data_IF_863323171855
#
_entry.id   IF_863323171855
#
_cell.length_a   1.000
_cell.length_b   1.000
_cell.length_c   1.000
_cell.angle_alpha   90.00
_cell.angle_beta   90.00
_cell.angle_gamma   90.00
#
_symmetry.space_group_name_H-M   'P 1'
#
loop_
_entity.id
_entity.type
_entity.pdbx_description
1 polymer ?
#
# COMPACT_ATOMS: atom_id res chain seq x y z
N UNK A 1 8.79 7.76 -34.90
CA UNK A 1 7.74 7.36 -35.77
C UNK A 1 7.08 7.08 -34.97
N UNK A 2 6.51 7.17 -33.72
CA UNK A 2 5.65 7.05 -32.79
C UNK A 2 3.83 7.08 -32.82
N UNK A 3 3.63 6.52 -33.30
CA UNK A 3 1.89 6.38 -33.72
C UNK A 3 1.20 6.30 -32.75
N UNK A 4 0.28 7.66 -32.59
CA UNK A 4 -1.05 8.08 -32.39
C UNK A 4 -1.56 8.06 -31.08
N UNK A 5 -1.33 8.59 -30.20
CA UNK A 5 -2.53 9.23 -29.61
C UNK A 5 -4.08 8.73 -30.15
N UNK A 6 -4.24 7.40 -29.52
CA UNK A 6 -6.03 7.08 -30.03
C UNK A 6 -6.36 8.08 -29.09
N UNK A 7 -7.63 8.60 -29.44
CA UNK A 7 -8.77 9.65 -28.86
C UNK A 7 -9.16 9.29 -27.39
N UNK A 8 -8.91 9.84 -26.43
CA UNK A 8 -9.43 9.75 -24.87
C UNK A 8 -11.06 9.42 -25.15
N UNK A 9 -11.74 8.23 -25.06
CA UNK A 9 -13.34 8.36 -24.86
C UNK A 9 -13.84 9.17 -24.02
N UNK A 10 -14.58 10.28 -24.62
CA UNK A 10 -15.23 11.51 -23.39
C UNK A 10 -16.42 10.48 -22.67
N UNK A 11 -16.13 9.93 -21.83
CA UNK A 11 -17.36 9.13 -21.69
C UNK A 11 -17.62 8.97 -20.01
N UNK A 12 -18.95 8.97 -19.86
CA UNK A 12 -19.60 9.06 -18.68
C UNK A 12 -20.16 8.48 -17.82
N UNK A 13 -19.30 7.03 -18.31
CA UNK A 13 -19.27 5.62 -18.19
C UNK A 13 -18.39 5.68 -16.82
N UNK A 14 -18.65 4.56 -15.80
CA UNK A 14 -18.25 4.38 -14.45
C UNK A 14 -17.07 3.77 -14.34
N UNK A 15 -16.02 3.78 -14.23
CA UNK A 15 -14.72 3.06 -13.79
C UNK A 15 -14.96 1.50 -13.80
N UNK A 16 -16.37 1.46 -13.07
CA UNK A 16 -16.79 -0.25 -13.27
C UNK A 16 -17.15 -0.77 -14.96
N UNK A 17 -17.85 0.12 -15.15
CA UNK A 17 -18.61 -0.49 -16.96
C UNK A 17 -17.18 -0.52 -17.64
N UNK A 18 -16.46 0.42 -17.14
CA UNK A 18 -14.77 0.39 -18.49
C UNK A 18 -14.09 -0.81 -18.62
N UNK A 19 -14.32 -1.19 -16.86
CA UNK A 19 -13.36 -2.53 -16.55
C UNK A 19 -14.06 -3.74 -16.96
N UNK A 20 -15.55 -3.80 -17.24
CA UNK A 20 -16.47 -5.08 -17.64
C UNK A 20 -16.40 -4.91 -19.59
N UNK A 21 -15.90 -3.70 -19.55
CA UNK A 21 -15.63 -3.96 -21.18
C UNK A 21 -14.35 -4.13 -21.47
N UNK A 22 -13.64 -4.10 -20.95
CA UNK A 22 -12.40 -4.64 -21.14
C UNK A 22 -11.00 -3.73 -21.24
N UNK A 23 -11.79 -2.63 -21.32
CA UNK A 23 -10.91 -1.49 -21.80
C UNK A 23 -9.85 -1.08 -20.80
N UNK A 24 -10.34 -1.38 -19.26
CA UNK A 24 -9.45 -0.45 -18.46
C UNK A 24 -9.10 -2.14 -17.32
N UNK A 25 -7.77 -2.47 -17.20
CA UNK A 25 -7.34 -3.48 -15.92
C UNK A 25 -7.06 -2.66 -14.84
N UNK A 26 -7.48 -2.91 -13.91
CA UNK A 26 -6.62 -2.70 -12.72
C UNK A 26 -5.48 -2.95 -12.52
N UNK A 27 -4.25 -2.30 -12.13
CA UNK A 27 -2.72 -2.78 -12.17
C UNK A 27 -3.31 -3.57 -10.43
N UNK A 28 -3.87 -2.65 -9.53
CA UNK A 28 -4.02 -3.29 -8.37
C UNK A 28 -5.31 -4.22 -8.21
N UNK A 29 -5.02 -5.55 -7.54
CA UNK A 29 -5.73 -6.53 -7.10
C UNK A 29 -6.81 -6.14 -6.21
N UNK A 30 -8.02 -6.29 -6.29
CA UNK A 30 -8.86 -6.21 -5.02
C UNK A 30 -8.47 -7.44 -3.88
N UNK A 31 -8.85 -7.40 -2.78
CA UNK A 31 -8.59 -8.28 -1.34
C UNK A 31 -9.44 -9.86 -2.14
N UNK A 32 -10.70 -9.40 -2.49
CA UNK A 32 -11.77 -10.86 -2.72
C UNK A 32 -10.84 -11.25 -4.04
N UNK A 33 -10.04 -10.63 -4.86
CA UNK A 33 -9.32 -11.64 -6.22
C UNK A 33 -8.05 -12.37 -5.76
N UNK A 34 -7.87 -11.68 -4.93
CA UNK A 34 -6.65 -12.25 -4.16
C UNK A 34 -6.97 -13.52 -2.97
N UNK A 35 -8.29 -13.47 -2.59
CA UNK A 35 -8.68 -14.78 -1.83
C UNK A 35 -9.58 -15.71 -3.08
N UNK A 36 -10.06 -15.34 -3.94
CA UNK A 36 -10.13 -16.23 -5.00
C UNK A 36 -8.84 -17.35 -5.55
N UNK A 37 -7.73 -16.17 -5.73
CA UNK A 37 -6.25 -16.72 -6.67
C UNK A 37 -5.73 -18.11 -5.35
N UNK A 38 -5.85 -17.47 -4.02
CA UNK A 38 -5.57 -18.51 -2.95
C UNK A 38 -6.21 -19.68 -3.15
N UNK A 39 -7.52 -19.53 -2.56
CA UNK A 39 -7.88 -20.86 -3.27
C UNK A 39 -7.80 -21.64 -4.83
N UNK A 40 -7.16 -20.85 -5.42
CA UNK A 40 -7.00 -21.79 -6.97
C UNK A 40 -5.73 -22.09 -7.23
N UNK A 41 -4.62 -21.54 -6.26
CA UNK A 41 -3.45 -21.84 -6.26
C UNK A 41 -2.93 -21.72 -4.77
N UNK A 42 -3.15 -22.97 -4.32
CA UNK A 42 -2.79 -23.25 -2.85
C UNK A 42 -1.30 -22.83 -2.34
N UNK A 43 -0.18 -22.94 -3.25
CA UNK A 43 1.19 -22.95 -2.84
C UNK A 43 1.42 -21.49 -2.80
N UNK A 44 0.65 -20.26 -3.67
CA UNK A 44 0.89 -19.00 -3.85
C UNK A 44 0.61 -18.35 -2.85
N UNK A 45 2.07 -17.95 -1.82
CA UNK A 45 2.07 -17.48 -1.23
C UNK A 45 1.27 -15.64 -1.24
N UNK A 46 0.38 -15.40 -0.57
CA UNK A 46 -0.06 -13.80 -0.38
C UNK A 46 1.01 -12.65 0.24
N UNK A 47 1.27 -11.74 -0.65
CA UNK A 47 2.01 -10.79 0.08
C UNK A 47 1.90 -9.73 0.74
N UNK A 48 0.49 -9.42 0.73
CA UNK A 48 -0.26 -8.17 1.01
C UNK A 48 0.13 -8.31 2.41
N UNK A 49 -0.07 -9.15 3.58
CA UNK A 49 -0.33 -9.60 4.88
C UNK A 49 0.99 -9.35 5.34
N UNK A 50 2.10 -8.98 4.80
CA UNK A 50 3.14 -7.92 5.32
C UNK A 50 3.10 -6.61 5.22
N UNK A 51 2.56 -5.74 4.54
CA UNK A 51 1.77 -4.63 4.44
C UNK A 51 0.82 -4.51 5.31
N UNK A 52 -0.18 -5.19 5.58
CA UNK A 52 -0.91 -5.05 6.34
C UNK A 52 -0.41 -5.05 7.79
N UNK A 53 0.13 -6.33 7.89
CA UNK A 53 1.19 -5.77 9.31
C UNK A 53 2.04 -4.80 9.87
N UNK A 54 2.50 -4.13 8.13
CA UNK A 54 3.33 -3.17 8.54
C UNK A 54 2.44 -1.61 8.69
N UNK A 55 1.19 -1.64 8.30
CA UNK A 55 0.21 -0.78 8.40
C UNK A 55 -0.60 -0.61 9.76
N UNK A 56 -0.61 -1.95 10.36
CA UNK A 56 -0.96 -2.48 11.36
C UNK A 56 0.17 -1.39 12.50
N UNK A 57 1.45 -1.67 12.60
CA UNK A 57 2.24 -1.25 13.38
C UNK A 57 2.15 0.60 13.07
N UNK A 58 2.22 1.06 12.14
CA UNK A 58 1.88 2.63 11.87
C UNK A 58 0.77 3.06 12.70
N UNK A 59 -0.69 2.66 12.71
CA UNK A 59 -1.67 2.98 13.17
C UNK A 59 -1.52 2.94 14.88
N UNK A 60 -0.33 2.39 15.23
CA UNK A 60 -0.01 2.36 17.15
C UNK A 60 0.55 4.00 17.30
N UNK A 61 0.99 4.60 15.89
CA UNK A 61 1.80 6.35 15.96
C UNK A 61 0.66 6.87 15.77
N UNK A 62 -0.26 7.63 17.26
CA UNK A 62 -1.07 8.75 16.39
C UNK A 62 -0.94 9.72 15.98
N UNK A 63 0.66 10.25 15.70
CA UNK A 63 0.69 11.22 15.09
C UNK A 63 0.93 10.89 13.60
N UNK A 64 1.05 9.63 13.19
CA UNK A 64 0.42 9.25 11.75
C UNK A 64 -0.75 8.64 11.42
N UNK A 65 -1.76 8.15 12.31
CA UNK A 65 -3.20 7.84 12.18
C UNK A 65 -4.11 8.77 11.79
N UNK A 66 -3.65 10.31 12.16
CA UNK A 66 -4.52 11.41 12.08
C UNK A 66 -3.91 12.11 11.16
N UNK A 67 -3.84 12.49 9.90
CA UNK A 67 -3.26 13.13 8.80
C UNK A 67 -3.24 14.68 9.33
N UNK A 68 -2.41 14.84 10.26
CA UNK A 68 -2.33 16.27 10.49
C UNK A 68 -1.22 17.07 9.24
N UNK A 69 -0.49 16.51 9.38
CA UNK A 69 0.51 17.54 8.35
C UNK A 69 0.12 17.73 6.90
N UNK A 70 -0.14 18.88 6.43
CA UNK A 70 -0.60 19.42 5.77
C UNK A 70 0.44 19.75 4.86
N UNK A 71 2.15 19.21 4.44
CA UNK A 71 2.73 19.36 3.45
C UNK A 71 3.02 17.42 3.19
N UNK A 72 3.24 17.31 2.14
CA UNK A 72 3.38 15.53 1.92
C UNK A 72 4.85 15.14 2.22
N UNK A 73 6.04 16.25 2.18
CA UNK A 73 7.49 16.18 2.87
C UNK A 73 7.50 15.85 4.19
N UNK A 74 6.41 16.02 4.85
CA UNK A 74 6.34 16.27 6.25
C UNK A 74 5.72 14.94 6.62
N UNK A 75 5.12 14.62 5.38
CA UNK A 75 4.07 13.19 6.11
C UNK A 75 5.43 11.76 5.47
N UNK A 76 5.76 12.25 4.61
CA UNK A 76 6.83 11.18 4.07
C UNK A 76 7.99 11.17 5.06
N UNK A 77 8.57 12.41 6.28
CA UNK A 77 9.54 11.98 7.04
C UNK A 77 9.24 11.28 7.92
N UNK A 78 7.82 11.43 8.21
CA UNK A 78 7.27 11.14 9.86
C UNK A 78 7.37 9.31 9.53
N UNK A 79 6.98 8.92 8.08
CA UNK A 79 6.47 7.40 8.12
C UNK A 79 8.16 6.78 8.01
N UNK A 80 9.19 7.71 7.57
CA UNK A 80 10.42 7.47 7.45
C UNK A 80 10.93 7.20 9.18
N UNK A 81 10.90 7.91 9.77
CA UNK A 81 11.31 7.92 11.33
C UNK A 81 10.37 6.97 11.86
N UNK A 82 8.71 6.87 12.12
CA UNK A 82 8.26 5.33 12.10
C UNK A 82 8.62 4.17 12.30
N UNK A 83 8.89 3.89 10.58
CA UNK A 83 9.54 2.97 10.23
C UNK A 83 11.11 2.43 10.77
N UNK A 84 11.84 3.43 11.04
CA UNK A 84 13.10 3.54 11.65
C UNK A 84 12.91 2.98 13.79
N UNK A 85 12.02 4.08 13.71
CA UNK A 85 11.39 3.28 15.58
C UNK A 85 11.04 2.31 15.53
N UNK A 86 10.65 1.30 14.52
CA UNK A 86 9.79 0.15 14.57
C UNK A 86 11.16 -0.94 14.32
N UNK A 87 11.88 -0.06 13.42
CA UNK A 87 13.31 -1.27 13.25
C UNK A 87 14.11 -1.36 14.40
N UNK A 88 14.12 -0.69 15.21
CA UNK A 88 15.35 -0.04 16.48
C UNK A 88 14.68 -1.05 17.08
N UNK A 89 13.36 -0.90 17.65
CA UNK A 89 12.78 -1.69 18.27
C UNK A 89 12.58 -3.14 18.65
N UNK A 90 12.77 -3.62 17.40
CA UNK A 90 12.50 -5.26 16.54
C UNK A 90 13.95 -5.64 16.61
N UNK A 91 15.26 -4.96 16.86
CA UNK A 91 16.70 -5.45 16.78
C UNK A 91 16.93 -6.18 18.42
N UNK A 92 17.08 -7.74 18.41
CA UNK A 92 17.43 -8.60 19.42
C UNK A 92 18.11 -8.07 20.20
N UNK A 93 18.86 -6.96 21.05
CA UNK A 93 19.65 -6.33 21.91
C UNK A 93 19.54 -6.46 23.06
N UNK A 94 20.69 -7.38 24.08
CA UNK A 94 20.43 -7.13 25.34
C UNK A 94 20.81 -5.86 25.85
N UNK A 95 21.41 -4.84 25.49
CA UNK A 95 21.44 -3.44 25.76
C UNK A 95 20.55 -2.88 25.51
N UNK A 96 20.15 -1.71 26.59
CA UNK A 96 19.16 -0.84 26.05
C UNK A 96 19.81 0.86 25.24
N UNK A 97 19.73 0.28 24.71
CA UNK A 97 20.34 1.76 23.31
C UNK A 97 19.81 2.79 23.53
N UNK A 98 18.47 2.81 23.97
CA UNK A 98 17.58 3.82 24.52
C UNK A 98 17.75 4.91 25.48
N UNK A 99 18.10 4.39 26.71
CA UNK A 99 18.50 4.21 27.72
C UNK A 99 19.75 4.85 28.42
N UNK A 100 20.94 4.87 27.57
CA UNK A 100 22.51 4.80 27.97
C UNK A 100 23.15 3.85 29.06
#
# INVERSE_FOLDING_TARGET
MFLQATERPQTSKTARELRNLGWVYPHVKGRGQEAIELQKQPHKRPRCWVVEVTYSWFNRLRKLLVRYEKLDRSFLALNHLAAAIIALRKVPIKVNIIYG
#
